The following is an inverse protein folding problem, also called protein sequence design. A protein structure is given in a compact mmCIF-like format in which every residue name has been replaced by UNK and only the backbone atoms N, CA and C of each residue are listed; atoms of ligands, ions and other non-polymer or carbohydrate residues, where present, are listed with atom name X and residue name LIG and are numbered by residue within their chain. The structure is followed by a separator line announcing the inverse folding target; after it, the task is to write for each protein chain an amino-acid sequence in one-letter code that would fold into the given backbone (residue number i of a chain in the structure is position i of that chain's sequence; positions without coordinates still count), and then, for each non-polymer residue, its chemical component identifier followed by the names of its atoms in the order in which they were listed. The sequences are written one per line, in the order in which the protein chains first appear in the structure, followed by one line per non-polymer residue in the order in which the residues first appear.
data_IF_243133711594
#
_entry.id   IF_243133711594
#
_cell.length_a   1.000
_cell.length_b   1.000
_cell.length_c   1.000
_cell.angle_alpha   90.00
_cell.angle_beta   90.00
_cell.angle_gamma   90.00
#
_symmetry.space_group_name_H-M   'P 1'
#
loop_
_entity.id
_entity.type
_entity.pdbx_description
1 polymer ?
#
# COMPACT_ATOMS: atom_id res chain seq x y z
N UNK A 1 -42.61 -1.11 51.49
CA UNK A 1 -41.54 -0.50 50.84
C UNK A 1 -41.27 -1.26 49.11
N UNK A 2 -41.73 0.05 48.09
CA UNK A 2 -41.82 0.09 46.91
C UNK A 2 -40.20 0.59 46.39
N UNK A 3 -39.81 -0.11 45.63
CA UNK A 3 -38.01 -0.12 44.89
C UNK A 3 -38.74 0.44 43.84
N UNK A 4 -38.55 1.34 43.40
CA UNK A 4 -38.20 2.57 42.36
C UNK A 4 -36.90 1.96 41.16
N UNK A 5 -37.82 1.01 40.02
CA UNK A 5 -36.54 0.68 39.01
C UNK A 5 -36.74 1.65 37.77
N UNK A 6 -35.15 2.28 38.06
CA UNK A 6 -34.61 3.03 36.41
C UNK A 6 -33.99 2.41 36.02
N UNK A 7 -34.70 2.53 34.87
CA UNK A 7 -33.28 1.92 33.42
C UNK A 7 -32.18 2.38 33.10
N UNK A 8 -31.15 1.36 32.87
CA UNK A 8 -29.85 2.53 32.72
C UNK A 8 -30.20 3.46 31.73
N UNK A 9 -29.15 4.24 31.37
CA UNK A 9 -29.52 5.49 30.04
C UNK A 9 -28.71 4.51 28.82
N UNK A 10 -29.69 4.53 27.71
CA UNK A 10 -29.13 4.38 26.58
C UNK A 10 -27.76 5.03 26.08
N UNK A 11 -26.76 5.28 26.20
CA UNK A 11 -25.59 5.88 25.31
C UNK A 11 -25.53 5.48 23.98
N UNK A 12 -26.08 6.89 23.47
CA UNK A 12 -25.95 7.05 22.15
C UNK A 12 -24.75 7.67 21.58
N UNK A 13 -24.17 6.24 21.50
CA UNK A 13 -22.62 6.49 20.73
C UNK A 13 -22.23 7.05 19.38
N UNK A 14 -22.39 8.08 19.32
CA UNK A 14 -21.48 8.67 18.22
C UNK A 14 -21.85 8.57 16.57
N UNK A 15 -22.82 9.42 16.07
CA UNK A 15 -23.36 9.60 14.99
C UNK A 15 -22.07 10.58 14.11
N UNK A 16 -20.74 10.47 14.44
CA UNK A 16 -19.51 11.37 14.56
C UNK A 16 -18.66 10.71 12.66
N UNK A 17 -18.86 9.60 12.65
CA UNK A 17 -18.08 8.90 11.32
C UNK A 17 -19.16 8.88 9.75
N UNK A 18 -20.57 8.58 10.41
CA UNK A 18 -21.52 8.44 9.23
C UNK A 18 -22.06 9.86 8.59
N UNK A 19 -21.83 11.09 9.62
CA UNK A 19 -22.15 12.48 9.34
C UNK A 19 -20.80 12.43 8.57
N UNK A 20 -19.38 12.52 8.89
CA UNK A 20 -18.15 12.65 8.10
C UNK A 20 -18.51 12.37 6.78
N UNK A 21 -18.34 11.11 6.50
CA UNK A 21 -18.82 10.07 5.67
C UNK A 21 -19.96 10.90 4.16
N UNK A 22 -20.81 11.34 5.07
CA UNK A 22 -21.85 11.83 4.03
C UNK A 22 -21.48 13.28 3.85
N UNK A 23 -20.74 13.75 4.73
CA UNK A 23 -20.36 15.37 4.49
C UNK A 23 -19.20 15.38 3.27
N UNK A 24 -18.58 14.57 3.34
CA UNK A 24 -17.59 14.38 2.20
C UNK A 24 -18.20 13.64 0.93
N UNK A 25 -18.92 13.17 0.74
CA UNK A 25 -19.64 12.29 -0.40
C UNK A 25 -20.39 13.88 -0.78
N UNK A 26 -21.06 14.67 -0.21
CA UNK A 26 -21.79 16.04 -0.48
C UNK A 26 -20.68 17.30 -1.17
N UNK A 27 -19.38 17.36 -0.28
CA UNK A 27 -18.29 18.08 -0.90
C UNK A 27 -17.33 17.31 -2.43
N UNK A 28 -17.54 16.23 -2.20
CA UNK A 28 -17.45 15.65 -3.94
C UNK A 28 -18.57 15.80 -4.94
N UNK A 29 -19.66 16.12 -4.32
CA UNK A 29 -20.93 16.32 -5.48
C UNK A 29 -20.84 17.58 -5.47
N UNK A 30 -20.13 18.52 -4.65
CA UNK A 30 -20.62 19.69 -4.84
C UNK A 30 -18.91 20.44 -5.87
N UNK A 31 -17.96 19.61 -5.17
CA UNK A 31 -16.58 20.49 -6.51
C UNK A 31 -16.99 19.49 -7.64
N UNK A 32 -17.56 18.36 -8.14
CA UNK A 32 -18.00 17.98 -9.27
C UNK A 32 -19.17 19.40 -10.65
N UNK A 33 -19.78 19.69 -9.71
CA UNK A 33 -20.72 20.45 -9.62
C UNK A 33 -20.35 22.13 -10.29
N UNK A 34 -19.45 22.34 -9.38
CA UNK A 34 -18.48 23.77 -9.25
C UNK A 34 -17.31 23.50 -10.50
N UNK A 35 -16.88 22.55 -10.68
CA UNK A 35 -15.64 21.78 -11.66
C UNK A 35 -16.16 22.26 -13.00
N UNK A 36 -17.18 21.58 -12.97
CA UNK A 36 -18.04 20.98 -14.95
C UNK A 36 -18.65 22.62 -15.12
N UNK A 37 -18.70 23.50 -14.57
CA UNK A 37 -19.71 24.90 -14.90
C UNK A 37 -18.58 26.17 -15.24
N UNK A 38 -17.62 26.22 -14.25
CA UNK A 38 -16.40 26.61 -14.85
C UNK A 38 -15.89 26.72 -16.24
N UNK A 39 -15.79 25.28 -16.61
CA UNK A 39 -14.85 25.47 -17.66
C UNK A 39 -16.22 25.67 -19.11
N UNK A 40 -16.91 25.67 -19.30
CA UNK A 40 -18.09 25.95 -20.11
C UNK A 40 -18.54 27.31 -20.39
N UNK A 41 -18.38 28.18 -19.59
CA UNK A 41 -18.31 29.80 -19.83
C UNK A 41 -17.27 30.33 -20.37
N UNK A 42 -16.44 30.13 -20.11
CA UNK A 42 -15.16 30.26 -20.58
C UNK A 42 -14.92 30.18 -22.18
N UNK A 43 -15.79 29.24 -22.51
CA UNK A 43 -15.75 28.25 -23.97
C UNK A 43 -16.57 29.88 -24.71
N UNK A 44 -17.63 30.36 -24.38
CA UNK A 44 -18.50 30.96 -25.22
C UNK A 44 -17.86 32.68 -25.21
N UNK A 45 -16.84 33.36 -24.42
CA UNK A 45 -16.22 34.67 -24.79
C UNK A 45 -15.74 34.54 -25.84
N UNK A 46 -15.70 34.24 -27.34
CA UNK A 46 -14.71 34.76 -27.98
C UNK A 46 -13.88 36.00 -27.93
N UNK A 47 -11.84 35.49 -27.39
CA UNK A 47 -11.16 36.58 -28.24
C UNK A 47 -11.25 35.79 -29.63
N UNK A 48 -11.73 36.59 -30.73
CA UNK A 48 -10.83 35.90 -32.20
C UNK A 48 -9.47 36.44 -31.93
N UNK A 49 -8.69 35.85 -30.98
CA UNK A 49 -6.80 35.67 -31.19
C UNK A 49 -7.26 35.01 -32.94
N UNK A 50 -7.79 36.05 -33.85
CA UNK A 50 -6.28 36.43 -35.14
C UNK A 50 -4.97 35.74 -34.57
N UNK A 51 -5.32 33.99 -34.94
CA UNK A 51 -3.63 33.48 -34.80
C UNK A 51 -3.40 34.31 -36.43
N UNK A 52 -2.41 35.23 -36.53
CA UNK A 52 -1.42 35.99 -36.95
C UNK A 52 -1.00 34.80 -37.78
N UNK A 53 -1.72 34.59 -39.39
CA UNK A 53 -1.01 33.68 -39.82
C UNK A 53 0.28 33.89 -40.54
N UNK A 54 1.28 33.35 -39.21
CA UNK A 54 2.61 32.67 -39.55
C UNK A 54 2.43 31.31 -39.25
N UNK A 55 1.85 30.42 -40.00
CA UNK A 55 2.04 29.23 -40.47
C UNK A 55 3.13 28.69 -40.67
N UNK A 56 4.41 29.05 -39.84
CA UNK A 56 5.48 28.17 -40.21
C UNK A 56 5.32 26.75 -39.50
N UNK A 57 5.01 26.15 -40.52
CA UNK A 57 4.82 24.28 -40.49
C UNK A 57 6.54 24.17 -40.30
N UNK A 58 6.15 23.07 -39.28
CA UNK A 58 7.60 22.40 -38.91
C UNK A 58 8.57 21.75 -39.85
N UNK A 59 9.33 21.43 -39.96
CA UNK A 59 10.24 21.20 -41.62
C UNK A 59 10.51 19.52 -40.98
N UNK A 60 10.46 18.98 -41.99
CA UNK A 60 10.14 17.00 -41.43
C UNK A 60 11.50 16.99 -41.02
N UNK A 61 12.69 17.24 -41.22
CA UNK A 61 13.61 17.58 -40.77
C UNK A 61 13.68 17.85 -39.28
N UNK A 62 13.23 18.96 -38.83
CA UNK A 62 12.84 19.58 -37.50
C UNK A 62 12.32 18.39 -36.43
N UNK A 63 11.45 17.69 -36.76
CA UNK A 63 10.08 16.63 -36.58
C UNK A 63 11.23 15.51 -36.33
N UNK A 64 12.17 15.20 -37.32
CA UNK A 64 12.88 13.80 -37.39
C UNK A 64 13.98 14.07 -36.17
N UNK A 65 14.90 15.66 -35.81
CA UNK A 65 15.68 15.94 -34.64
C UNK A 65 14.75 15.79 -33.31
N UNK A 66 13.45 16.38 -33.04
CA UNK A 66 12.83 16.51 -32.05
C UNK A 66 12.39 14.71 -31.58
N UNK A 67 12.34 14.12 -32.78
CA UNK A 67 11.77 12.75 -32.07
C UNK A 67 13.39 11.61 -31.49
N UNK A 68 14.42 12.65 -32.35
CA UNK A 68 15.41 11.73 -31.90
C UNK A 68 15.71 12.37 -30.41
N UNK A 69 16.31 13.58 -30.25
CA UNK A 69 15.91 13.86 -29.07
C UNK A 69 15.20 13.65 -27.48
N UNK A 70 13.97 13.62 -27.62
CA UNK A 70 12.72 12.61 -27.22
C UNK A 70 13.22 11.04 -26.92
N UNK A 71 13.76 10.58 -27.92
CA UNK A 71 14.03 9.22 -28.23
C UNK A 71 15.29 8.85 -27.35
N UNK A 72 16.17 9.66 -27.02
CA UNK A 72 17.33 9.97 -26.79
C UNK A 72 17.48 10.22 -24.61
N UNK A 73 16.44 11.47 -24.67
CA UNK A 73 16.08 11.68 -23.51
C UNK A 73 15.35 10.13 -22.71
N UNK A 74 14.50 9.43 -23.23
CA UNK A 74 14.23 8.61 -22.77
C UNK A 74 14.66 7.53 -22.42
N UNK A 75 15.64 7.53 -22.97
CA UNK A 75 16.33 6.28 -22.86
C UNK A 75 17.10 6.38 -21.95
N UNK A 76 17.64 7.59 -21.14
CA UNK A 76 18.18 8.26 -20.42
C UNK A 76 17.46 8.30 -18.87
N UNK A 77 16.07 8.22 -19.14
CA UNK A 77 15.21 8.31 -17.90
C UNK A 77 14.69 7.07 -17.61
N UNK A 78 14.46 6.24 -18.58
CA UNK A 78 13.74 5.02 -18.79
C UNK A 78 14.08 3.86 -17.34
N UNK A 79 16.22 3.82 -17.55
CA UNK A 79 16.30 3.22 -16.15
C UNK A 79 15.77 3.40 -14.65
N UNK A 80 16.45 5.17 -14.43
CA UNK A 80 15.96 5.79 -13.15
C UNK A 80 15.06 5.10 -13.04
N UNK A 81 13.64 5.33 -13.41
CA UNK A 81 12.15 5.22 -13.82
C UNK A 81 11.92 3.48 -13.22
N UNK A 82 12.62 2.76 -13.60
CA UNK A 82 11.92 1.41 -13.54
C UNK A 82 13.14 1.14 -12.09
N UNK A 83 14.53 1.79 -11.90
CA UNK A 83 14.98 1.29 -10.63
C UNK A 83 13.96 1.62 -9.56
N UNK A 84 13.38 2.93 -9.54
CA UNK A 84 12.93 3.91 -8.79
C UNK A 84 11.12 2.95 -8.23
N UNK A 85 10.44 2.60 -9.48
CA UNK A 85 9.56 1.39 -9.17
C UNK A 85 9.96 0.55 -8.31
N UNK A 86 10.75 -0.29 -8.88
CA UNK A 86 11.55 -1.72 -8.36
C UNK A 86 11.76 -1.38 -6.56
N UNK A 87 12.66 -0.36 -6.06
CA UNK A 87 12.28 -0.17 -5.28
C UNK A 87 10.98 0.44 -3.83
N UNK A 88 10.03 0.70 -5.28
CA UNK A 88 9.02 1.73 -4.27
C UNK A 88 8.45 0.11 -3.91
N UNK A 89 8.16 -0.92 -4.87
CA UNK A 89 7.44 -2.49 -4.72
C UNK A 89 8.39 -2.73 -3.69
N UNK A 90 9.60 -2.86 -3.30
CA UNK A 90 10.35 -3.76 -2.18
C UNK A 90 9.82 -3.17 -0.72
N UNK A 91 9.65 -1.65 -0.75
CA UNK A 91 9.46 -0.79 0.46
C UNK A 91 8.05 -1.35 0.49
N UNK A 92 7.34 -1.33 -0.33
CA UNK A 92 5.61 -1.72 0.28
C UNK A 92 5.45 -3.06 0.47
N UNK A 93 6.25 -3.35 -0.54
CA UNK A 93 5.84 -5.30 0.35
C UNK A 93 6.27 -5.46 1.55
N UNK A 94 7.76 -4.97 2.04
CA UNK A 94 7.77 -4.81 3.62
C UNK A 94 6.76 -4.57 4.41
N UNK A 95 6.42 -3.61 3.93
CA UNK A 95 5.47 -2.87 5.14
C UNK A 95 4.11 -3.62 4.93
N UNK A 96 3.71 -4.34 3.82
CA UNK A 96 2.52 -4.80 3.76
C UNK A 96 2.43 -6.34 4.96
N UNK A 97 3.81 -6.68 4.17
CA UNK A 97 4.06 -8.02 5.19
C UNK A 97 3.89 -7.72 6.90
N UNK A 98 5.07 -6.42 7.18
CA UNK A 98 4.62 -6.17 8.26
C UNK A 98 3.25 -6.14 9.07
N UNK A 99 3.13 -5.34 8.53
CA UNK A 99 1.27 -5.06 8.75
C UNK A 99 0.11 -6.20 8.81
N UNK A 100 0.87 -7.38 8.08
CA UNK A 100 -0.41 -8.79 8.03
C UNK A 100 0.41 -9.72 9.13
N UNK A 101 1.91 -9.39 9.42
CA UNK A 101 2.29 -9.97 10.77
C UNK A 101 1.41 -9.36 12.07
N UNK A 102 1.21 -8.25 11.93
CA UNK A 102 0.31 -7.43 13.32
C UNK A 102 -1.04 -8.17 13.29
N UNK A 103 -1.88 -7.34 12.13
CA UNK A 103 -2.81 -8.64 11.91
C UNK A 103 -3.18 -9.99 12.20
N UNK A 104 -1.61 -10.51 11.80
CA UNK A 104 -2.02 -12.13 12.32
C UNK A 104 -1.77 -12.43 14.22
N UNK A 105 -0.53 -11.57 14.56
CA UNK A 105 -0.69 -10.97 16.21
C UNK A 105 -2.43 -10.71 16.60
N UNK A 106 -2.52 -9.92 16.49
CA UNK A 106 -3.81 -9.67 16.84
C UNK A 106 -4.88 -11.02 16.78
N UNK A 107 -5.23 -11.38 15.81
CA UNK A 107 -5.69 -13.03 15.92
C UNK A 107 -5.42 -13.82 16.61
N UNK A 108 -4.15 -14.31 16.77
CA UNK A 108 -3.72 -14.73 17.54
C UNK A 108 -4.79 -14.78 19.23
N UNK A 109 -4.20 -13.71 19.63
CA UNK A 109 -4.80 -12.83 21.14
C UNK A 109 -6.33 -13.48 21.06
N UNK A 110 -6.98 -12.84 19.96
CA UNK A 110 -8.00 -12.66 19.59
C UNK A 110 -9.05 -14.09 19.72
N UNK A 111 -8.78 -15.32 19.01
CA UNK A 111 -8.76 -16.24 19.10
C UNK A 111 -8.62 -16.96 20.09
N UNK A 112 -7.62 -16.76 20.76
CA UNK A 112 -6.66 -18.03 21.61
C UNK A 112 -5.80 -18.76 21.32
N UNK A 113 -5.57 -18.51 19.75
CA UNK A 113 -4.85 -19.95 19.09
C UNK A 113 -3.95 -19.60 18.67
N UNK A 114 -2.49 -20.13 18.12
CA UNK A 114 -1.39 -20.13 17.75
C UNK A 114 -1.94 -19.32 15.67
N UNK A 115 -1.58 -18.05 15.35
CA UNK A 115 -1.53 -18.30 14.04
C UNK A 115 0.01 -18.16 13.71
N UNK A 116 -0.01 -18.53 12.43
CA UNK A 116 1.57 -18.88 11.75
C UNK A 116 1.21 -17.77 10.69
N UNK A 117 2.38 -17.63 9.85
CA UNK A 117 2.73 -16.47 8.54
C UNK A 117 3.68 -17.80 7.83
N UNK A 118 3.70 -17.84 6.99
CA UNK A 118 4.35 -18.78 6.65
C UNK A 118 4.72 -18.13 4.90
N UNK A 119 6.27 -17.73 4.66
CA UNK A 119 6.89 -17.31 3.57
C UNK A 119 7.30 -18.79 2.39
N UNK A 120 6.78 -18.46 1.38
CA UNK A 120 7.18 -19.67 0.53
C UNK A 120 8.71 -19.12 0.41
N UNK A 121 9.62 -20.29 0.68
CA UNK A 121 11.34 -19.90 0.80
C UNK A 121 12.03 -19.57 -0.61
N UNK A 122 10.53 -20.40 -1.98
CA UNK A 122 11.31 -20.22 -3.17
C UNK A 122 10.28 -19.67 -3.97
N UNK A 123 9.37 -18.78 -3.38
CA UNK A 123 8.21 -18.07 -4.04
C UNK A 123 8.18 -17.36 -3.90
N UNK A 124 7.27 -15.92 -4.44
CA UNK A 124 6.86 -14.72 -5.02
C UNK A 124 5.71 -14.18 -3.70
N UNK A 125 5.35 -15.35 -2.37
CA UNK A 125 3.99 -14.76 -1.69
C UNK A 125 4.47 -15.63 -0.33
N UNK A 126 3.62 -15.54 0.49
CA UNK A 126 3.34 -15.89 2.04
C UNK A 126 1.26 -16.06 2.17
N UNK A 127 1.44 -16.87 3.15
CA UNK A 127 0.47 -17.94 3.68
C UNK A 127 0.00 -17.60 5.13
N UNK A 128 -1.13 -16.72 4.94
CA UNK A 128 -1.62 -16.52 6.53
C UNK A 128 -2.67 -18.26 7.11
N UNK A 129 -2.25 -18.94 8.57
CA UNK A 129 -2.83 -19.93 8.82
C UNK A 129 -2.77 -19.88 9.98
N UNK A 130 -4.38 -20.35 10.06
CA UNK A 130 -4.80 -20.71 11.86
C UNK A 130 -4.70 -22.10 11.91
N UNK A 131 -4.84 -22.30 12.98
CA UNK A 131 -4.32 -24.00 13.71
C UNK A 131 -5.38 -25.17 13.49
N UNK A 132 -6.60 -24.17 13.64
CA UNK A 132 -8.06 -24.86 13.43
C UNK A 132 -8.41 -25.46 11.97
N UNK A 133 -8.34 -23.75 11.41
CA UNK A 133 -9.09 -23.83 10.00
C UNK A 133 -7.56 -23.99 8.41
N UNK A 134 -6.49 -24.05 9.57
CA UNK A 134 -5.44 -24.13 7.68
C UNK A 134 -5.17 -22.96 7.59
N UNK A 135 -5.02 -22.74 5.98
CA UNK A 135 -4.17 -21.82 5.15
C UNK A 135 -5.90 -20.88 4.98
N UNK A 136 -6.13 -19.32 5.61
CA UNK A 136 -6.95 -18.91 5.18
C UNK A 136 -6.75 -17.36 4.10
N UNK A 137 -5.74 -17.03 4.01
CA UNK A 137 -5.27 -16.61 3.21
C UNK A 137 -3.81 -15.89 2.65
N UNK A 138 -3.78 -15.81 1.70
CA UNK A 138 -2.58 -15.60 0.43
C UNK A 138 -2.60 -14.30 0.49
N UNK A 139 -0.83 -13.88 0.20
CA UNK A 139 -1.00 -12.49 -0.06
C UNK A 139 0.94 -12.72 -1.47
N UNK A 140 0.13 -12.37 -2.36
CA UNK A 140 1.78 -12.41 -3.33
C UNK A 140 2.41 -10.90 -3.26
N UNK A 141 3.54 -10.92 -3.15
CA UNK A 141 4.69 -9.94 -3.55
C UNK A 141 4.57 -9.15 -4.22
N UNK A 142 5.20 -7.76 -4.60
CA UNK A 142 4.94 -6.82 -5.69
C UNK A 142 5.97 -7.45 -6.82
N UNK A 143 5.40 -7.27 -7.90
CA UNK A 143 6.50 -7.89 -9.24
C UNK A 143 7.82 -7.79 -9.06
N UNK A 144 8.55 -8.58 -9.45
CA UNK A 144 10.23 -8.76 -9.42
C UNK A 144 10.71 -8.33 -8.06
N UNK A 145 9.69 -8.51 -6.60
CA UNK A 145 10.23 -8.28 -5.47
C UNK A 145 10.94 -10.54 -4.98
N UNK A 146 11.55 -10.49 -4.35
CA UNK A 146 11.65 -11.95 -4.60
C UNK A 146 11.67 -11.53 -2.55
N UNK A 147 11.66 -12.90 -1.68
CA UNK A 147 11.55 -12.98 -0.18
C UNK A 147 13.32 -13.56 -0.40
N UNK A 148 14.51 -12.46 0.85
CA UNK A 148 15.83 -12.93 1.17
C UNK A 148 15.37 -12.97 2.70
N UNK A 149 16.58 -14.03 2.81
CA UNK A 149 16.32 -14.50 4.01
C UNK A 149 17.78 -14.04 5.17
N UNK A 150 17.87 -13.09 5.74
CA UNK A 150 18.51 -12.03 6.40
C UNK A 150 20.04 -12.38 7.52
N UNK A 151 21.22 -11.80 7.42
CA UNK A 151 21.81 -12.56 8.44
C UNK A 151 21.55 -12.70 10.07
N UNK A 152 20.62 -12.21 10.30
CA UNK A 152 19.71 -12.66 11.68
C UNK A 152 18.51 -13.30 10.87
N UNK A 153 18.96 -14.93 10.91
CA UNK A 153 17.83 -15.73 10.01
C UNK A 153 17.07 -16.05 10.94
N UNK A 154 15.66 -15.91 10.00
CA UNK A 154 14.50 -17.08 10.68
C UNK A 154 14.84 -18.17 10.34
N UNK A 155 14.79 -18.96 11.55
CA UNK A 155 15.04 -20.46 11.57
C UNK A 155 14.32 -21.47 10.67
N UNK A 156 13.22 -20.78 10.96
CA UNK A 156 12.11 -21.38 9.93
C UNK A 156 11.48 -20.47 8.81
N UNK A 157 10.57 -20.28 7.49
CA UNK A 157 10.49 -19.59 6.89
C UNK A 157 8.81 -18.88 7.48
N UNK A 158 8.82 -19.50 9.13
CA UNK A 158 6.83 -19.62 9.87
C UNK A 158 7.49 -18.31 10.86
N UNK A 159 6.74 -17.64 11.10
CA UNK A 159 6.36 -16.79 12.08
C UNK A 159 5.50 -17.25 12.59
N UNK A 160 5.35 -18.30 14.02
CA UNK A 160 4.30 -18.46 14.77
C UNK A 160 4.22 -17.01 15.61
N UNK A 161 2.35 -16.39 15.91
CA UNK A 161 1.76 -15.93 16.76
C UNK A 161 1.61 -17.20 17.80
N UNK A 162 1.59 -16.88 19.31
CA UNK A 162 0.83 -17.65 20.27
C UNK A 162 -0.45 -17.27 20.43
N UNK A 163 -1.35 -17.78 21.30
CA UNK A 163 -2.44 -16.88 21.85
C UNK A 163 -2.03 -15.68 23.01
N UNK A 164 -0.98 -15.42 23.48
CA UNK A 164 -0.33 -15.02 24.09
C UNK A 164 -0.57 -13.79 23.43
N UNK A 165 -0.06 -13.68 21.96
CA UNK A 165 0.22 -12.12 21.23
C UNK A 165 2.00 -12.30 21.54
N UNK A 166 2.85 -13.26 21.86
CA UNK A 166 4.21 -13.65 21.81
C UNK A 166 4.70 -14.28 20.50
N UNK A 167 5.88 -13.91 20.15
CA UNK A 167 6.03 -14.20 18.42
C UNK A 167 7.01 -15.66 18.99
N UNK A 168 6.83 -16.93 18.24
CA UNK A 168 7.95 -17.96 18.54
C UNK A 168 9.32 -17.67 18.29
N UNK A 169 9.89 -17.11 17.18
CA UNK A 169 11.16 -16.24 16.99
C UNK A 169 11.38 -15.12 16.50
N UNK A 170 12.84 -14.55 16.88
CA UNK A 170 12.99 -13.33 16.89
C UNK A 170 13.94 -13.45 15.23
N UNK A 171 13.89 -12.11 14.55
CA UNK A 171 14.67 -12.51 13.00
C UNK A 171 14.37 -11.49 12.01
N UNK A 172 15.57 -11.12 11.20
CA UNK A 172 15.07 -9.75 10.13
C UNK A 172 14.60 -10.79 9.22
N UNK A 173 13.68 -9.67 8.25
CA UNK A 173 13.24 -10.46 7.05
C UNK A 173 13.81 -9.41 6.05
N UNK A 174 14.32 -10.11 4.84
CA UNK A 174 14.43 -9.11 4.00
C UNK A 174 13.72 -9.30 2.43
N UNK A 175 13.70 -8.24 1.91
CA UNK A 175 12.71 -8.38 0.46
C UNK A 175 14.22 -7.80 -0.85
N UNK A 176 14.15 -8.16 -1.66
CA UNK A 176 14.94 -7.88 -2.80
C UNK A 176 14.28 -7.57 -3.87
N UNK A 177 14.54 -6.67 -4.65
CA UNK A 177 14.44 -6.37 -6.35
C UNK A 177 15.27 -6.80 -7.10
N UNK A 178 14.95 -6.82 -8.76
CA UNK A 178 15.72 -7.57 -9.53
C UNK A 178 17.18 -6.68 -9.65
N UNK A 179 17.26 -5.50 -8.52
CA UNK A 179 18.44 -4.61 -8.85
C UNK A 179 19.22 -5.00 -7.43
N UNK A 180 19.05 -5.44 -6.52
CA UNK A 180 19.45 -6.06 -5.44
C UNK A 180 19.03 -5.17 -4.08
N UNK A 181 18.33 -4.06 -4.76
CA UNK A 181 17.67 -3.15 -3.45
C UNK A 181 17.21 -3.79 -2.30
N UNK A 182 17.65 -4.05 -1.11
CA UNK A 182 17.09 -4.45 0.12
C UNK A 182 16.16 -4.05 0.73
N UNK A 183 15.07 -4.17 1.56
CA UNK A 183 14.43 -3.75 2.62
C UNK A 183 13.26 -4.52 3.05
N UNK A 184 13.17 -4.32 4.56
CA UNK A 184 12.73 -5.66 5.57
C UNK A 184 12.24 -5.16 6.44
N UNK A 185 12.02 -5.73 7.61
CA UNK A 185 11.97 -5.46 8.62
C UNK A 185 12.49 -6.63 10.27
N UNK A 186 12.57 -6.20 11.28
CA UNK A 186 13.33 -7.03 11.96
C UNK A 186 12.17 -7.11 13.48
N UNK A 187 12.04 -8.63 13.32
CA UNK A 187 10.79 -8.70 14.54
C UNK A 187 11.79 -9.45 15.89
N UNK A 188 11.33 -8.57 16.94
CA UNK A 188 11.90 -8.62 18.34
C UNK A 188 11.22 -10.26 19.37
N UNK A 189 11.86 -10.71 20.13
CA UNK A 189 10.96 -11.82 20.99
C UNK A 189 10.47 -10.65 22.10
N UNK A 190 9.24 -11.63 22.49
CA UNK A 190 8.00 -11.32 23.08
C UNK A 190 7.04 -10.92 22.59
N UNK A 191 6.50 -9.72 22.75
CA UNK A 191 5.45 -9.08 21.97
C UNK A 191 5.44 -8.95 20.46
N UNK A 192 6.49 -9.69 19.80
CA UNK A 192 6.73 -9.67 18.37
C UNK A 192 6.92 -7.95 17.59
N UNK A 193 7.58 -7.23 18.49
CA UNK A 193 7.69 -5.89 18.30
C UNK A 193 8.59 -6.14 16.54
N UNK A 194 8.23 -4.81 15.98
CA UNK A 194 8.14 -4.92 14.54
C UNK A 194 8.74 -3.75 13.89
N UNK A 195 10.32 -3.43 13.86
CA UNK A 195 10.96 -2.35 13.42
C UNK A 195 10.80 -2.74 12.10
N UNK A 196 11.16 -1.22 11.21
CA UNK A 196 11.14 -1.55 9.94
C UNK A 196 12.96 -1.06 9.71
N UNK A 197 13.40 -1.17 8.99
CA UNK A 197 14.76 -1.17 8.35
C UNK A 197 14.55 -0.46 7.04
#
# INVERSE_FOLDING_TARGET
MQGFWIPPPIVRVGGTILSRLLLMVQLRRLAVLFMGNLAINDMVVMKKMTLGSSAKGYSLLELMVAIAVITFALGIALPDMLHSLQRANVKSTSAIVASDLRDTQVRAEWSGRFQDLRFDPQGTQYYRYDALIGAFGAAKFAPFVVFEQGYLHLQNSTIRYYASGDVSESGTVYFQDAFGDLSGFTIYLGRGEIRNR
#
